data_IF_137324496569
#
_entry.id   IF_137324496569
#
_cell.length_a   1.000
_cell.length_b   1.000
_cell.length_c   1.000
_cell.angle_alpha   90.00
_cell.angle_beta   90.00
_cell.angle_gamma   90.00
#
_symmetry.space_group_name_H-M   'P 1'
#
loop_
_entity.id
_entity.type
_entity.pdbx_description
1 polymer ?
#
# COMPACT_ATOMS: atom_id res chain seq x y z
N UNK A 1 13.37 10.35 20.31
CA UNK A 1 12.93 8.95 19.82
C UNK A 1 12.63 8.41 20.99
N UNK A 2 13.25 7.90 21.47
CA UNK A 2 13.24 7.16 22.95
C UNK A 2 12.07 7.36 23.45
N UNK A 3 11.63 8.26 23.80
CA UNK A 3 10.99 7.98 24.93
C UNK A 3 9.40 8.57 24.21
N UNK A 4 8.94 8.73 22.81
CA UNK A 4 8.04 8.40 21.61
C UNK A 4 7.87 6.80 21.92
N UNK A 5 9.05 5.95 21.82
CA UNK A 5 8.58 5.13 20.93
C UNK A 5 8.35 3.71 22.72
N UNK A 6 9.20 4.67 23.54
CA UNK A 6 8.90 4.24 25.41
C UNK A 6 6.73 3.94 25.63
N UNK A 7 6.33 5.37 25.47
CA UNK A 7 5.42 5.66 25.20
C UNK A 7 4.32 4.78 24.31
N UNK A 8 4.86 5.15 23.06
CA UNK A 8 3.68 4.03 22.43
C UNK A 8 3.81 2.80 22.58
N UNK A 9 4.98 1.90 23.27
CA UNK A 9 5.15 0.48 23.85
C UNK A 9 4.32 0.44 24.89
N UNK A 10 4.39 1.32 26.04
CA UNK A 10 3.10 1.24 26.82
C UNK A 10 1.86 1.13 26.63
N UNK A 11 1.20 1.76 25.97
CA UNK A 11 -0.16 2.11 25.06
C UNK A 11 -0.65 0.71 24.77
N UNK A 12 0.15 0.70 23.74
CA UNK A 12 0.18 -0.96 23.24
C UNK A 12 -0.88 -1.95 24.11
N UNK A 13 -0.42 -1.99 24.98
CA UNK A 13 -1.45 -2.76 26.02
C UNK A 13 -0.78 -4.02 26.32
N UNK A 14 -0.05 -4.69 26.21
CA UNK A 14 0.76 -6.22 26.42
C UNK A 14 0.91 -6.22 27.89
N UNK A 15 0.16 -7.54 27.93
CA UNK A 15 0.32 -7.98 29.89
C UNK A 15 1.91 -8.37 29.62
N UNK A 16 2.42 -8.25 31.42
CA UNK A 16 3.50 -9.04 31.77
C UNK A 16 3.75 -10.73 30.83
N UNK A 17 2.26 -11.31 31.39
CA UNK A 17 2.46 -12.61 30.21
C UNK A 17 2.19 -12.46 28.70
N UNK A 18 1.79 -11.81 28.63
CA UNK A 18 2.02 -11.80 26.84
C UNK A 18 3.46 -11.94 26.64
N UNK A 19 4.20 -10.66 27.08
CA UNK A 19 5.69 -10.34 27.30
C UNK A 19 6.62 -11.52 27.56
N UNK A 20 6.48 -12.22 28.52
CA UNK A 20 6.78 -13.71 28.94
C UNK A 20 6.57 -14.48 27.68
N UNK A 21 5.30 -14.74 26.81
CA UNK A 21 4.81 -15.57 26.17
C UNK A 21 5.92 -15.23 24.87
N UNK A 22 6.19 -14.03 24.56
CA UNK A 22 7.11 -13.47 23.56
C UNK A 22 8.45 -13.92 23.64
N UNK A 23 8.86 -13.69 24.92
CA UNK A 23 9.97 -13.72 25.16
C UNK A 23 10.22 -15.83 24.99
N UNK A 24 9.68 -16.85 25.49
CA UNK A 24 9.61 -18.12 25.55
C UNK A 24 9.56 -17.98 23.89
N UNK A 25 8.73 -17.51 23.07
CA UNK A 25 8.58 -18.25 21.85
C UNK A 25 10.04 -17.42 21.03
N UNK A 26 10.55 -16.64 21.18
CA UNK A 26 11.71 -16.10 20.68
C UNK A 26 12.77 -17.33 20.98
N UNK A 27 13.13 -17.61 22.17
CA UNK A 27 13.65 -18.54 22.88
C UNK A 27 13.76 -19.88 22.07
N UNK A 28 12.48 -20.23 21.96
CA UNK A 28 12.02 -21.65 21.30
C UNK A 28 12.74 -21.35 19.71
N UNK A 29 12.35 -20.51 19.07
CA UNK A 29 12.62 -19.87 17.86
C UNK A 29 14.32 -19.95 17.27
N UNK A 30 14.79 -19.62 17.93
CA UNK A 30 16.11 -19.64 18.62
C UNK A 30 16.94 -20.94 18.41
N UNK A 31 16.22 -22.14 19.87
CA UNK A 31 16.40 -22.76 19.71
C UNK A 31 16.33 -23.95 18.64
N UNK A 32 15.14 -23.48 17.30
CA UNK A 32 14.68 -24.70 16.81
C UNK A 32 16.00 -25.10 15.61
N UNK A 33 16.46 -26.18 16.02
CA UNK A 33 17.52 -26.43 15.28
C UNK A 33 17.36 -27.65 13.90
N UNK A 34 15.91 -28.37 14.23
CA UNK A 34 15.34 -29.19 13.30
C UNK A 34 15.38 -29.06 12.15
N UNK A 35 15.69 -30.08 11.17
CA UNK A 35 15.69 -29.99 10.01
C UNK A 35 14.78 -29.77 9.38
N UNK A 36 13.45 -29.78 9.42
CA UNK A 36 12.66 -29.52 9.02
C UNK A 36 11.93 -27.79 9.48
N UNK A 37 11.82 -27.52 10.07
CA UNK A 37 11.82 -26.21 10.81
C UNK A 37 12.82 -24.86 9.76
N UNK A 38 14.38 -25.40 9.97
CA UNK A 38 15.21 -24.87 9.15
C UNK A 38 14.90 -25.27 7.74
N UNK A 39 14.52 -25.90 7.26
CA UNK A 39 14.36 -25.86 5.69
C UNK A 39 13.03 -25.18 5.09
N UNK A 40 11.80 -24.86 6.07
CA UNK A 40 10.66 -24.31 6.11
C UNK A 40 11.08 -22.94 6.06
N UNK A 41 11.71 -22.43 6.98
CA UNK A 41 12.68 -20.74 7.19
C UNK A 41 13.68 -20.89 6.50
N UNK A 42 14.58 -21.21 5.71
CA UNK A 42 15.32 -20.83 4.70
C UNK A 42 14.47 -21.07 3.52
N UNK A 43 13.34 -21.84 3.05
CA UNK A 43 12.74 -21.56 1.69
C UNK A 43 11.90 -20.50 1.73
N UNK A 44 11.15 -19.89 2.86
CA UNK A 44 10.53 -17.99 3.36
C UNK A 44 11.70 -17.56 2.71
N UNK A 45 12.52 -17.34 3.10
CA UNK A 45 13.51 -16.39 3.17
C UNK A 45 13.83 -16.45 1.54
N UNK A 46 14.55 -17.38 1.14
CA UNK A 46 14.74 -17.09 -0.25
C UNK A 46 13.68 -16.70 -1.37
N UNK A 47 12.32 -17.25 -0.72
CA UNK A 47 11.17 -16.92 -1.76
C UNK A 47 10.73 -15.28 -1.61
N UNK A 48 11.22 -14.70 -0.16
CA UNK A 48 10.76 -13.33 0.28
C UNK A 48 11.99 -12.43 -0.62
N UNK A 49 13.28 -13.19 -0.30
CA UNK A 49 14.73 -12.47 -1.13
C UNK A 49 14.57 -12.50 -2.54
N UNK A 50 14.01 -13.05 -3.48
CA UNK A 50 14.06 -13.38 -4.70
C UNK A 50 12.60 -12.54 -5.12
N UNK A 51 11.32 -12.43 -4.79
CA UNK A 51 10.29 -11.73 -4.75
C UNK A 51 10.66 -10.31 -4.28
N UNK A 52 11.24 -9.95 -3.50
CA UNK A 52 11.49 -8.25 -2.93
C UNK A 52 12.70 -7.92 -4.01
N UNK A 53 13.89 -8.75 -3.95
CA UNK A 53 14.47 -7.59 -5.24
C UNK A 53 14.04 -7.88 -6.75
N UNK A 54 13.13 -8.05 -6.88
CA UNK A 54 12.46 -8.66 -7.94
C UNK A 54 11.23 -7.15 -7.99
N UNK A 55 10.75 -7.27 -7.17
CA UNK A 55 9.72 -5.74 -7.00
C UNK A 55 10.32 -4.71 -6.97
N UNK A 56 11.78 -4.52 -6.15
CA UNK A 56 12.54 -3.37 -5.75
C UNK A 56 13.19 -2.53 -7.73
N UNK A 57 13.99 -4.01 -8.38
CA UNK A 57 14.09 -3.68 -9.33
C UNK A 57 13.34 -3.25 -10.63
N UNK A 58 11.82 -3.36 -10.83
CA UNK A 58 10.75 -3.29 -11.05
C UNK A 58 10.31 -1.86 -10.93
N UNK A 59 10.72 -1.02 -9.94
CA UNK A 59 10.75 0.36 -9.75
C UNK A 59 11.24 0.97 -10.48
N UNK A 60 12.31 0.43 -10.79
CA UNK A 60 13.33 1.43 -11.61
C UNK A 60 12.87 1.58 -13.51
N UNK A 61 11.43 0.76 -13.51
CA UNK A 61 10.86 0.97 -14.95
C UNK A 61 9.81 2.19 -14.86
N UNK A 62 9.52 2.84 -13.82
CA UNK A 62 9.13 3.87 -13.62
C UNK A 62 9.21 5.39 -13.70
N UNK A 63 8.56 5.94 -14.50
CA UNK A 63 8.76 7.55 -14.68
C UNK A 63 9.28 8.16 -13.20
N UNK A 64 10.28 9.49 -13.37
CA UNK A 64 11.00 10.31 -12.33
C UNK A 64 9.00 10.74 -11.09
N UNK A 65 7.76 11.11 -11.98
CA UNK A 65 7.05 11.34 -11.35
C UNK A 65 6.89 10.56 -10.36
N UNK A 66 6.66 9.21 -10.96
CA UNK A 66 6.27 8.37 -9.80
C UNK A 66 7.06 8.17 -8.81
N UNK A 67 8.10 8.31 -8.92
CA UNK A 67 9.27 7.75 -7.81
C UNK A 67 9.17 8.72 -7.21
N UNK A 68 9.15 10.04 -7.57
CA UNK A 68 8.86 11.19 -6.38
C UNK A 68 7.62 11.56 -5.47
N UNK A 69 7.00 10.92 -6.21
CA UNK A 69 5.53 10.81 -5.77
C UNK A 69 5.19 9.44 -4.40
N UNK A 70 6.18 8.19 -4.55
CA UNK A 70 6.40 7.43 -3.85
C UNK A 70 7.47 7.78 -2.33
N UNK A 71 8.01 9.09 -2.61
CA UNK A 71 8.91 9.48 -1.54
C UNK A 71 7.87 10.61 -0.95
N UNK A 72 7.39 11.32 -1.03
CA UNK A 72 6.86 12.46 -0.72
C UNK A 72 5.69 12.16 0.60
N UNK A 73 5.39 11.12 0.34
CA UNK A 73 4.34 10.49 1.65
C UNK A 73 5.09 10.57 2.72
N UNK A 74 6.30 10.10 3.04
CA UNK A 74 6.83 9.63 4.33
C UNK A 74 8.04 10.53 4.24
N UNK A 75 8.18 12.07 3.17
CA UNK A 75 9.19 13.04 3.70
C UNK A 75 8.75 13.62 4.59
N UNK A 76 9.42 14.41 5.69
CA UNK A 76 9.42 16.29 5.96
C UNK A 76 8.87 16.72 5.08
N UNK A 77 8.05 17.64 4.73
CA UNK A 77 7.33 18.48 4.16
C UNK A 77 9.13 19.35 3.43
N UNK A 78 9.59 19.52 4.42
CA UNK A 78 11.01 20.63 4.22
C UNK A 78 12.28 19.63 3.63
N UNK A 79 12.00 18.68 2.93
CA UNK A 79 12.65 17.83 2.34
C UNK A 79 12.45 18.00 0.82
N UNK A 80 13.17 18.08 -0.10
CA UNK A 80 13.21 18.30 -1.69
C UNK A 80 12.40 16.70 -1.95
N UNK A 81 11.84 16.91 -2.89
CA UNK A 81 11.31 15.83 -3.54
C UNK A 81 12.56 15.05 -4.53
N UNK A 82 12.93 13.82 -4.06
CA UNK A 82 13.71 13.37 -4.51
C UNK A 82 12.94 12.22 -5.17
N UNK A 83 13.64 11.17 -6.02
CA UNK A 83 13.42 10.19 -6.62
C UNK A 83 13.20 9.31 -5.53
N UNK A 84 12.69 8.29 -5.40
CA UNK A 84 12.61 6.87 -5.14
C UNK A 84 14.44 5.82 -5.21
N UNK A 85 14.90 5.91 -4.42
CA UNK A 85 16.29 5.40 -4.66
C UNK A 85 16.26 3.41 -4.31
N UNK A 86 16.09 2.92 -4.92
CA UNK A 86 16.02 1.28 -5.42
C UNK A 86 17.20 0.82 -4.42
N UNK A 87 17.59 -0.37 -3.84
CA UNK A 87 18.50 -1.70 -3.61
C UNK A 87 18.50 -3.02 -4.25
N UNK A 88 18.37 -2.23 -5.43
CA UNK A 88 18.41 -3.49 -6.32
C UNK A 88 19.55 -4.20 -7.12
N UNK A 89 20.41 -2.83 -7.15
CA UNK A 89 22.07 -2.96 -7.56
C UNK A 89 22.93 -4.08 -6.52
N UNK A 90 23.97 -4.85 -7.66
CA UNK A 90 24.65 -5.33 -6.57
C UNK A 90 25.46 -5.12 -5.69
N UNK A 91 25.81 -3.81 -5.64
CA UNK A 91 26.60 -3.22 -4.72
C UNK A 91 25.98 -2.52 -3.03
N UNK A 92 24.70 -2.71 -3.41
CA UNK A 92 23.58 -2.66 -2.43
C UNK A 92 23.32 -4.07 -1.62
N UNK A 93 23.62 -5.05 -2.07
CA UNK A 93 23.28 -6.36 -1.93
C UNK A 93 23.49 -7.02 -0.72
N UNK A 94 23.94 -6.43 0.11
CA UNK A 94 24.48 -6.78 1.79
C UNK A 94 23.49 -5.90 2.43
N UNK A 95 23.50 -4.44 2.02
CA UNK A 95 22.08 -4.05 2.18
C UNK A 95 21.05 -4.23 2.49
N UNK A 96 20.83 -4.82 1.11
CA UNK A 96 19.38 -5.69 0.71
C UNK A 96 18.98 -6.64 1.58
N UNK A 97 20.20 -7.70 2.06
CA UNK A 97 19.92 -8.82 2.36
C UNK A 97 19.60 -8.22 3.84
N UNK A 98 19.91 -7.07 4.88
CA UNK A 98 20.25 -7.02 5.89
C UNK A 98 18.32 -6.54 5.65
N UNK A 99 18.24 -5.69 4.84
CA UNK A 99 16.59 -4.90 5.15
C UNK A 99 15.69 -6.10 4.49
N UNK A 100 15.65 -6.74 3.72
CA UNK A 100 14.46 -7.70 4.05
C UNK A 100 14.70 -8.74 4.61
N UNK A 101 15.72 -9.03 5.72
CA UNK A 101 15.75 -9.84 7.45
C UNK A 101 15.08 -8.95 7.95
N UNK A 102 13.87 -8.37 7.92
CA UNK A 102 13.13 -7.69 8.90
C UNK A 102 11.75 -8.53 8.22
N UNK A 103 11.63 -8.35 7.21
CA UNK A 103 10.42 -9.06 6.60
C UNK A 103 10.47 -10.26 6.20
N UNK A 104 11.71 -10.93 6.66
CA UNK A 104 11.76 -12.69 6.62
C UNK A 104 11.39 -12.94 8.06
N UNK A 105 12.09 -11.97 9.11
CA UNK A 105 12.25 -12.66 10.64
C UNK A 105 10.42 -12.72 11.00
N UNK A 106 9.43 -11.94 10.66
CA UNK A 106 8.55 -11.34 10.89
C UNK A 106 7.73 -12.57 10.64
N UNK A 107 7.75 -13.17 8.92
CA UNK A 107 7.21 -13.98 8.23
C UNK A 107 7.55 -15.79 8.93
N UNK A 108 8.79 -15.51 8.66
CA UNK A 108 9.25 -17.12 9.84
C UNK A 108 8.96 -17.36 11.26
N UNK A 109 9.01 -16.31 11.99
CA UNK A 109 8.21 -16.31 13.26
C UNK A 109 6.96 -16.49 13.21
N UNK A 110 5.85 -15.75 12.67
CA UNK A 110 4.98 -16.28 12.34
C UNK A 110 4.73 -17.44 12.18
N UNK A 111 5.31 -18.13 11.07
CA UNK A 111 4.59 -19.33 10.21
C UNK A 111 5.39 -20.10 11.57
N UNK A 112 7.06 -20.49 12.15
CA UNK A 112 7.08 -21.14 13.55
C UNK A 112 6.29 -21.56 14.37
N UNK A 113 5.54 -19.72 14.56
CA UNK A 113 4.78 -19.93 16.42
C UNK A 113 3.35 -20.83 15.46
N UNK A 114 2.87 -20.78 14.18
CA UNK A 114 1.83 -21.12 13.64
C UNK A 114 1.31 -22.83 13.92
N UNK A 115 0.87 -22.97 14.91
CA UNK A 115 0.46 -24.76 14.89
C UNK A 115 -0.14 -25.61 13.93
N UNK A 116 -2.03 -25.05 14.32
CA UNK A 116 -2.54 -25.18 13.12
C UNK A 116 -4.21 -24.18 13.00
N UNK A 117 -4.93 -24.76 12.19
CA UNK A 117 -5.87 -24.28 11.95
C UNK A 117 -6.57 -24.16 13.03
N UNK A 118 -7.46 -23.12 13.97
CA UNK A 118 -8.85 -23.06 14.73
C UNK A 118 -7.88 -23.96 16.53
N UNK A 119 -7.19 -23.46 16.26
CA UNK A 119 -6.55 -23.76 17.94
C UNK A 119 -5.81 -22.63 18.49
N UNK A 120 -6.29 -22.12 19.74
CA UNK A 120 -5.83 -21.11 20.33
C UNK A 120 -4.76 -21.21 20.19
N UNK A 121 -4.07 -20.06 20.09
CA UNK A 121 -2.86 -19.96 19.49
C UNK A 121 -1.27 -19.82 19.92
N UNK A 122 -0.20 -19.94 19.72
CA UNK A 122 1.23 -19.23 20.21
C UNK A 122 1.34 -17.91 20.09
N UNK A 123 0.85 -17.21 18.77
CA UNK A 123 0.60 -15.97 18.86
C UNK A 123 -0.66 -15.31 19.29
N UNK A 124 -1.91 -15.72 19.60
CA UNK A 124 -2.62 -15.31 20.50
C UNK A 124 -2.61 -15.00 21.80
N UNK A 125 -1.70 -15.98 22.51
CA UNK A 125 -1.16 -15.97 23.77
C UNK A 125 -0.15 -14.43 23.89
N UNK A 126 0.79 -14.37 22.58
CA UNK A 126 1.48 -13.56 22.36
C UNK A 126 0.90 -12.18 22.26
N UNK A 127 -0.65 -12.10 22.20
CA UNK A 127 -1.54 -10.99 22.26
C UNK A 127 -1.67 -10.57 20.53
N UNK A 128 -1.01 -11.37 20.02
CA UNK A 128 -1.28 -11.60 18.79
C UNK A 128 -3.14 -11.89 18.20
N UNK A 129 -3.95 -11.32 17.47
CA UNK A 129 -5.04 -11.41 17.53
C UNK A 129 -5.16 -11.59 16.19
N UNK A 130 -5.06 -12.96 14.95
CA UNK A 130 -5.03 -12.91 13.78
C UNK A 130 -6.52 -12.63 13.19
N UNK A 131 -6.93 -11.98 12.31
CA UNK A 131 -8.00 -12.12 11.09
C UNK A 131 -7.67 -13.64 10.61
N UNK A 132 -8.47 -14.39 10.35
CA UNK A 132 -9.19 -15.61 9.52
C UNK A 132 -8.46 -15.45 8.13
N UNK A 133 -8.57 -14.21 7.58
CA UNK A 133 -7.65 -14.39 6.46
C UNK A 133 -6.65 -14.18 6.50
N UNK A 134 -5.77 -14.02 7.72
CA UNK A 134 -4.18 -13.26 7.76
C UNK A 134 -4.09 -14.77 8.34
N UNK A 135 -4.93 -15.76 8.95
CA UNK A 135 -4.67 -17.34 9.54
C UNK A 135 -4.30 -17.94 8.22
N UNK A 136 -5.56 -17.66 6.79
CA UNK A 136 -4.80 -18.46 6.19
C UNK A 136 -4.07 -18.64 5.58
N UNK A 137 -3.59 -17.04 5.35
CA UNK A 137 -2.44 -16.84 4.31
C UNK A 137 -1.43 -17.12 4.94
N UNK A 138 -0.69 -17.54 6.45
CA UNK A 138 0.06 -17.77 7.58
C UNK A 138 0.13 -19.52 6.59
N UNK A 139 -1.08 -20.14 6.95
CA UNK A 139 -1.44 -21.57 6.67
C UNK A 139 -0.75 -21.75 5.25
N UNK A 140 -1.45 -21.25 4.01
CA UNK A 140 -0.36 -20.89 2.80
C UNK A 140 0.52 -21.30 2.48
N UNK A 141 1.12 -20.19 2.99
CA UNK A 141 2.70 -19.78 3.29
C UNK A 141 3.16 -20.91 3.72
N UNK A 142 3.11 -21.47 5.05
CA UNK A 142 3.42 -22.82 5.41
C UNK A 142 3.38 -23.92 4.46
N UNK A 143 2.11 -23.87 4.48
CA UNK A 143 1.98 -25.50 3.17
C UNK A 143 2.77 -25.63 2.02
N UNK A 144 3.20 -24.31 1.77
CA UNK A 144 4.20 -23.81 0.38
C UNK A 144 5.68 -23.90 0.62
N UNK A 145 6.30 -23.52 1.71
CA UNK A 145 7.15 -23.60 2.32
C UNK A 145 7.79 -24.71 2.68
N UNK A 146 6.43 -25.71 3.40
CA UNK A 146 7.04 -26.98 3.72
C UNK A 146 6.85 -28.06 2.63
N UNK A 147 6.16 -27.90 1.58
CA UNK A 147 5.59 -28.84 0.33
C UNK A 147 7.02 -28.71 -0.40
N UNK A 148 7.71 -27.86 -0.43
CA UNK A 148 9.00 -28.17 -1.44
C UNK A 148 8.14 -26.91 -3.05
N UNK A 149 7.05 -26.90 -3.32
CA UNK A 149 6.41 -26.23 -3.84
C UNK A 149 6.91 -24.73 -4.92
N UNK A 150 6.53 -24.38 -6.13
CA UNK A 150 6.97 -23.30 -6.46
C UNK A 150 7.34 -22.14 -5.98
N UNK A 151 8.55 -21.45 -5.53
CA UNK A 151 9.32 -20.83 -4.84
C UNK A 151 8.18 -19.47 -5.69
N UNK A 152 7.79 -19.39 -6.93
CA UNK A 152 7.33 -18.20 -7.70
C UNK A 152 5.90 -17.98 -6.52
N UNK A 153 4.86 -19.00 -6.10
CA UNK A 153 3.80 -18.43 -5.74
C UNK A 153 3.97 -18.24 -4.33
N UNK A 154 5.48 -18.73 -3.60
CA UNK A 154 5.71 -18.64 -2.33
C UNK A 154 5.90 -17.17 -1.79
N UNK A 155 6.54 -16.68 -3.00
CA UNK A 155 6.74 -15.85 -3.06
C UNK A 155 5.47 -14.71 -3.27
N UNK A 156 5.00 -14.56 -4.41
CA UNK A 156 3.65 -14.12 -4.58
C UNK A 156 2.34 -13.74 -3.49
N UNK A 157 2.48 -15.09 -2.41
CA UNK A 157 1.36 -14.97 -1.22
C UNK A 157 2.24 -14.68 -0.23
N UNK A 158 3.58 -13.85 -0.13
CA UNK A 158 4.48 -13.61 0.85
C UNK A 158 4.11 -12.04 0.70
N UNK A 159 4.22 -11.74 -0.41
CA UNK A 159 4.02 -10.05 -0.99
C UNK A 159 2.45 -9.89 -0.66
N UNK A 160 1.46 -10.40 -0.57
CA UNK A 160 -0.04 -10.66 -0.76
C UNK A 160 0.09 -10.76 0.72
N UNK A 161 0.48 -11.46 1.38
CA UNK A 161 0.88 -11.22 2.97
C UNK A 161 0.82 -9.83 3.37
N UNK A 162 2.03 -9.30 2.90
CA UNK A 162 3.32 -8.04 3.75
C UNK A 162 2.12 -7.00 3.13
N UNK A 163 1.43 -6.62 2.12
CA UNK A 163 0.90 -5.57 1.39
C UNK A 163 -0.67 -5.74 2.17
N UNK A 164 -1.49 -6.83 2.21
CA UNK A 164 -2.61 -6.77 3.64
C UNK A 164 -1.99 -6.49 4.71
N UNK A 165 -1.35 -6.18 5.41
CA UNK A 165 -0.82 -6.18 6.66
C UNK A 165 -0.56 -4.27 6.29
N UNK A 166 0.01 -3.98 5.63
CA UNK A 166 0.60 -2.90 5.20
C UNK A 166 -0.55 -1.99 5.23
N UNK A 167 -1.38 -2.29 3.94
CA UNK A 167 -3.17 -1.73 3.63
C UNK A 167 -4.41 -2.06 5.05
N UNK A 168 -3.76 -2.03 6.24
CA UNK A 168 -4.85 -2.50 7.26
C UNK A 168 -5.12 -1.24 8.26
N UNK A 169 -5.93 -0.46 7.94
CA UNK A 169 -6.30 1.01 8.39
C UNK A 169 -7.29 1.11 9.88
N UNK A 170 -7.37 -0.58 10.30
CA UNK A 170 -7.52 -0.78 11.52
C UNK A 170 -6.47 -1.49 12.58
N UNK A 171 -4.98 -1.53 12.04
CA UNK A 171 -3.95 -2.05 12.69
C UNK A 171 -4.34 -1.53 13.88
N UNK A 172 -4.03 -2.52 15.17
CA UNK A 172 -3.64 -2.52 16.57
C UNK A 172 -2.15 -3.10 16.56
N UNK A 173 -1.51 -3.27 17.34
CA UNK A 173 -0.55 -4.20 17.66
C UNK A 173 -1.44 -5.09 18.32
N UNK A 174 -2.50 -5.88 18.52
CA UNK A 174 -3.33 -6.36 18.55
C UNK A 174 -3.44 -7.45 17.57
N UNK A 175 -4.06 -7.21 16.52
CA UNK A 175 -4.90 -7.26 15.00
C UNK A 175 -3.82 -7.54 14.00
N UNK A 176 -2.52 -6.46 13.81
CA UNK A 176 -2.24 -6.48 13.25
C UNK A 176 -0.58 -6.80 13.13
N UNK A 177 -0.45 -8.15 11.94
CA UNK A 177 0.86 -8.64 12.34
C UNK A 177 2.27 -7.46 11.87
N UNK A 178 2.49 -7.03 11.28
CA UNK A 178 3.34 -5.58 11.16
C UNK A 178 3.50 -4.43 12.56
N UNK A 179 2.37 -4.26 12.97
CA UNK A 179 2.05 -3.57 14.43
C UNK A 179 2.31 -4.24 15.39
N UNK A 180 2.49 -5.30 15.53
CA UNK A 180 2.38 -6.38 16.73
C UNK A 180 3.96 -6.61 16.85
N UNK A 181 4.38 -6.64 15.40
CA UNK A 181 6.43 -6.94 15.52
C UNK A 181 7.18 -5.83 15.63
N UNK A 182 6.52 -4.39 15.54
CA UNK A 182 7.28 -3.44 16.05
C UNK A 182 7.26 -3.59 17.38
N UNK A 183 6.22 -3.63 18.07
CA UNK A 183 5.97 -3.83 19.17
C UNK A 183 7.19 -5.17 20.18
N UNK A 184 6.95 -5.75 19.39
CA UNK A 184 8.22 -7.04 19.66
C UNK A 184 9.91 -6.40 19.50
N UNK A 185 9.86 -5.47 18.10
CA UNK A 185 11.27 -5.35 18.32
C UNK A 185 11.65 -4.20 19.21
N UNK A 186 10.89 -3.54 19.26
CA UNK A 186 10.51 -2.49 20.55
C UNK A 186 11.33 -3.12 22.24
N UNK A 187 10.35 -4.06 22.53
CA UNK A 187 10.57 -4.54 23.86
C UNK A 187 11.82 -5.54 23.53
N UNK A 188 12.27 -5.93 22.78
CA UNK A 188 13.32 -6.92 22.71
C UNK A 188 14.68 -6.26 22.25
N UNK A 189 14.31 -5.31 21.30
CA UNK A 189 15.83 -4.57 21.23
C UNK A 189 16.37 -3.30 21.93
N UNK A 190 15.09 -2.57 22.11
CA UNK A 190 15.15 -1.42 22.66
C UNK A 190 14.83 -1.30 24.46
N UNK A 191 14.00 -1.80 24.82
CA UNK A 191 14.10 -1.94 26.32
C UNK A 191 14.93 -3.27 27.00
N UNK A 192 14.97 -4.37 26.33
CA UNK A 192 15.59 -5.54 27.19
C UNK A 192 17.06 -5.95 26.71
N UNK A 193 17.24 -5.03 25.57
CA UNK A 193 18.86 -5.14 24.74
C UNK A 193 19.12 -6.45 24.59
N UNK A 194 18.13 -7.23 23.79
CA UNK A 194 18.31 -8.74 23.78
C UNK A 194 19.16 -8.88 22.45
N UNK A 195 19.85 -10.20 21.59
CA UNK A 195 20.34 -10.13 20.61
C UNK A 195 19.74 -10.07 19.83
N UNK A 196 20.04 -9.20 18.43
CA UNK A 196 18.93 -9.10 17.33
C UNK A 196 18.98 -10.46 16.77
N UNK A 197 17.56 -10.38 15.61
CA UNK A 197 16.81 -11.93 15.23
C UNK A 197 18.01 -12.37 14.40
N UNK A 198 18.18 -13.33 14.75
CA UNK A 198 19.21 -14.46 13.66
C UNK A 198 18.40 -15.46 12.45
N UNK A 199 18.08 -15.08 11.54
CA UNK A 199 17.20 -16.04 10.51
C UNK A 199 18.45 -16.03 9.60
N UNK A 200 18.79 -17.75 9.89
CA UNK A 200 19.38 -18.76 8.78
C UNK A 200 19.82 -18.00 7.61
N UNK A 201 21.38 -17.59 6.96
CA UNK A 201 21.62 -17.31 6.08
C UNK A 201 21.39 -15.85 5.94
N UNK A 202 21.17 -15.19 7.06
CA UNK A 202 20.69 -13.59 7.26
C UNK A 202 21.40 -13.25 8.41
N UNK A 203 22.83 -12.61 8.42
CA UNK A 203 22.94 -11.43 9.58
C UNK A 203 22.63 -10.59 9.78
N UNK A 204 21.45 -9.86 10.97
CA UNK A 204 20.47 -8.93 11.60
C UNK A 204 21.94 -8.18 11.92
N UNK A 205 22.32 -6.79 11.19
CA UNK A 205 23.51 -5.65 11.50
C UNK A 205 22.42 -4.51 11.66
N UNK A 206 21.15 -4.18 11.30
CA UNK A 206 20.50 -3.13 11.02
C UNK A 206 20.24 -2.74 12.94
N UNK A 207 20.44 -1.20 13.17
CA UNK A 207 19.84 -0.86 14.08
C UNK A 207 17.99 -0.32 13.91
N UNK A 208 17.36 -0.56 15.14
CA UNK A 208 15.93 -0.40 15.41
C UNK A 208 15.75 0.49 13.71
N UNK A 209 16.40 1.99 13.89
CA UNK A 209 16.14 2.96 13.05
C UNK A 209 16.45 2.28 11.54
N UNK A 210 17.53 1.78 11.42
CA UNK A 210 17.44 1.07 10.13
C UNK A 210 16.38 -0.12 9.37
N UNK A 211 15.82 -0.97 10.48
CA UNK A 211 14.93 -1.93 10.45
C UNK A 211 13.41 -0.86 9.99
N UNK A 212 13.48 0.25 10.51
CA UNK A 212 12.47 0.98 10.02
C UNK A 212 12.28 1.87 8.77
N UNK A 213 13.80 1.85 8.31
CA UNK A 213 14.01 2.29 7.20
C UNK A 213 14.13 1.66 6.20
N UNK A 214 14.22 -0.08 6.54
CA UNK A 214 13.89 -1.02 5.73
C UNK A 214 12.32 -1.45 5.28
N UNK A 215 11.74 -1.21 6.56
CA UNK A 215 10.26 -1.29 6.43
C UNK A 215 9.67 -0.41 5.34
N UNK A 216 9.92 0.78 5.86
CA UNK A 216 9.44 1.63 5.17
C UNK A 216 9.53 1.63 3.35
N UNK A 217 10.59 1.32 3.45
CA UNK A 217 11.34 1.06 1.66
C UNK A 217 10.60 -0.15 1.10
N UNK A 218 10.54 -0.95 1.70
CA UNK A 218 9.70 -2.25 0.77
C UNK A 218 8.02 -2.42 0.89
N UNK A 219 7.38 -0.71 1.91
CA UNK A 219 6.76 -0.34 1.94
C UNK A 219 5.79 -0.09 0.60
N UNK A 220 6.76 0.58 0.60
CA UNK A 220 6.42 1.51 -0.64
C UNK A 220 6.65 0.99 -2.27
N UNK A 221 7.43 -0.27 -2.32
CA UNK A 221 8.02 -1.13 -2.95
C UNK A 221 6.48 -2.26 -3.40
N UNK A 222 5.88 -2.69 -2.61
CA UNK A 222 4.79 -3.37 -2.23
C UNK A 222 3.66 -3.12 -2.64
N UNK A 223 3.37 -1.74 -2.15
CA UNK A 223 1.89 -0.99 -2.62
C UNK A 223 1.89 -0.39 -3.92
N UNK A 224 3.32 0.07 -3.94
CA UNK A 224 3.48 0.24 -5.77
C UNK A 224 2.70 -0.94 -6.53
N UNK A 225 3.87 -2.25 -5.73
CA UNK A 225 3.44 -3.51 -6.69
C UNK A 225 2.09 -3.86 -6.57
N UNK A 226 1.04 -3.65 -6.02
CA UNK A 226 -0.34 -4.47 -5.77
C UNK A 226 -1.02 -3.22 -6.11
N UNK A 227 -0.65 -2.18 -6.08
CA UNK A 227 -1.69 -1.10 -7.50
C UNK A 227 -2.07 -1.41 -8.54
N UNK A 228 -0.82 -2.14 -9.03
CA UNK A 228 -0.79 -2.38 -10.44
C UNK A 228 -1.35 -3.97 -10.75
N UNK A 229 -0.90 -4.63 -9.68
CA UNK A 229 -1.79 -5.94 -10.64
C UNK A 229 -2.95 -6.35 -9.57
N UNK A 230 -3.19 -5.65 -8.55
CA UNK A 230 -4.75 -5.64 -7.86
C UNK A 230 -5.87 -4.60 -8.17
N UNK A 231 -5.00 -3.42 -7.74
CA UNK A 231 -5.85 -2.61 -8.01
C UNK A 231 -6.78 -2.01 -9.45
N UNK A 232 -7.81 -1.18 -9.46
CA UNK A 232 -9.12 -0.71 -10.23
C UNK A 232 -8.39 -0.83 -11.08
N UNK A 233 -7.13 -0.60 -11.72
CA UNK A 233 -7.28 -0.61 -13.33
C UNK A 233 -8.07 -1.41 -14.23
N UNK A 234 -8.50 -1.77 -15.27
CA UNK A 234 -9.00 -2.57 -16.34
C UNK A 234 -7.95 -3.36 -16.91
N UNK A 235 -8.39 -4.48 -17.35
CA UNK A 235 -7.25 -5.65 -17.78
C UNK A 235 -6.29 -4.89 -19.03
N UNK A 236 -7.24 -4.19 -19.96
CA UNK A 236 -6.47 -3.61 -20.83
C UNK A 236 -5.65 -1.97 -20.06
N UNK A 237 -6.30 -1.58 -19.71
CA UNK A 237 -4.91 -0.60 -18.90
C UNK A 237 -3.77 -1.05 -18.30
N UNK A 238 -3.53 -2.27 -16.85
CA UNK A 238 -2.81 -3.00 -16.73
C UNK A 238 -1.78 -3.40 -17.81
N UNK A 239 -2.55 -4.53 -19.01
CA UNK A 239 -1.64 -4.71 -20.47
C UNK A 239 -0.94 -3.20 -20.58
N UNK A 240 -1.55 -2.08 -20.94
CA UNK A 240 -1.02 -1.33 -21.72
C UNK A 240 0.23 -0.61 -20.79
N UNK A 241 -0.14 -0.22 -19.44
CA UNK A 241 0.91 -0.33 -18.25
C UNK A 241 2.60 -0.81 -18.53
N UNK A 242 1.80 -2.24 -18.34
CA UNK A 242 3.24 -3.42 -18.26
C UNK A 242 3.95 -2.93 -19.84
N UNK A 243 3.16 -2.91 -20.94
CA UNK A 243 3.79 -2.69 -22.38
C UNK A 243 4.37 -1.39 -22.32
N UNK A 244 4.42 -0.24 -21.47
CA UNK A 244 5.15 1.23 -21.30
C UNK A 244 6.25 0.74 -20.19
N UNK A 245 6.30 0.17 -19.14
CA UNK A 245 7.17 -0.37 -18.38
C UNK A 245 7.93 -0.93 -18.79
N UNK A 246 7.89 -2.03 -19.80
CA UNK A 246 8.54 -3.06 -20.17
C UNK A 246 9.45 -2.40 -21.23
N UNK A 247 8.66 -0.98 -21.66
CA UNK A 247 10.11 -0.47 -22.61
C UNK A 247 11.27 0.22 -21.93
N UNK A 248 11.19 0.38 -20.60
CA UNK A 248 12.57 1.12 -19.65
C UNK A 248 13.44 -0.15 -19.20
N UNK A 249 14.51 -0.32 -20.34
CA UNK A 249 15.64 -1.40 -19.77
C UNK A 249 15.96 -1.20 -18.30
N UNK A 250 16.33 -2.43 -17.35
CA UNK A 250 16.74 -2.36 -16.28
C UNK A 250 17.80 -3.22 -15.98
N UNK A 251 18.64 -3.27 -16.92
CA UNK A 251 19.82 -4.18 -17.46
C UNK A 251 20.95 -3.84 -16.71
N UNK A 252 21.12 -2.22 -16.58
CA UNK A 252 22.29 -1.68 -15.82
C UNK A 252 22.10 -2.09 -14.46
N UNK A 253 21.23 -2.12 -13.91
CA UNK A 253 21.14 -3.00 -12.83
C UNK A 253 22.01 -4.25 -12.27
N UNK A 254 21.70 -5.44 -13.21
CA UNK A 254 22.36 -6.76 -13.18
C UNK A 254 23.77 -6.29 -13.30
N UNK A 255 24.15 -5.43 -14.00
CA UNK A 255 25.71 -5.31 -14.34
C UNK A 255 26.26 -4.29 -13.44
N UNK A 256 25.25 -3.88 -11.92
CA UNK A 256 26.03 -3.15 -11.01
C UNK A 256 27.11 -1.44 -12.06
N UNK A 257 26.01 -1.35 -12.77
CA UNK A 257 26.20 -0.11 -14.06
C UNK A 257 25.85 1.19 -12.80
N UNK A 258 26.47 2.51 -13.43
CA UNK A 258 25.27 3.61 -12.83
C UNK A 258 24.07 3.98 -13.19
N UNK A 259 23.11 4.42 -12.42
CA UNK A 259 21.93 4.73 -13.30
C UNK A 259 22.16 5.67 -14.18
N UNK A 260 21.16 5.19 -15.44
CA UNK A 260 21.41 6.14 -16.77
C UNK A 260 21.01 7.13 -16.45
N UNK A 261 21.06 8.46 -16.86
CA UNK A 261 21.01 9.77 -16.93
C UNK A 261 19.30 9.78 -17.29
N UNK A 262 18.38 10.50 -16.55
CA UNK A 262 17.16 10.63 -17.44
C UNK A 262 17.56 11.38 -18.47
N UNK A 263 16.78 11.06 -19.96
CA UNK A 263 17.32 11.82 -20.94
C UNK A 263 16.10 12.88 -20.62
N UNK A 264 16.41 14.41 -20.55
CA UNK A 264 15.59 15.76 -20.47
C UNK A 264 14.07 15.61 -21.26
N UNK A 265 14.23 15.27 -22.38
CA UNK A 265 13.20 15.21 -23.53
C UNK A 265 12.32 14.16 -23.24
N UNK A 266 12.76 12.70 -22.37
CA UNK A 266 12.18 12.08 -22.02
C UNK A 266 10.95 12.34 -20.66
N UNK A 267 11.96 13.01 -19.98
CA UNK A 267 11.01 12.97 -18.22
C UNK A 267 10.13 13.90 -18.80
N UNK A 268 10.35 15.22 -20.10
CA UNK A 268 9.43 15.89 -20.77
C UNK A 268 8.24 15.62 -21.11
N UNK A 269 8.45 14.62 -22.15
CA UNK A 269 7.29 13.54 -22.38
C UNK A 269 6.34 13.05 -21.83
N UNK A 270 6.97 12.29 -20.64
CA UNK A 270 7.23 11.59 -19.51
C UNK A 270 5.52 12.54 -18.23
N UNK A 271 6.16 14.12 -18.38
CA UNK A 271 5.56 14.44 -17.55
C UNK A 271 4.28 15.57 -18.13
N UNK A 272 4.17 15.40 -19.53
CA UNK A 272 3.53 16.08 -20.15
C UNK A 272 1.98 14.97 -20.17
N UNK A 273 2.50 13.90 -20.38
CA UNK A 273 1.78 12.52 -21.26
C UNK A 273 0.46 12.10 -20.07
N UNK A 274 -0.38 12.72 -21.53
CA UNK A 274 -1.93 11.93 -20.69
C UNK A 274 -1.97 10.72 -19.96
N UNK A 275 -1.11 9.96 -20.68
CA UNK A 275 -1.08 8.75 -19.76
C UNK A 275 -0.95 8.66 -18.69
N UNK A 276 0.81 9.26 -18.30
CA UNK A 276 1.43 9.07 -17.40
C UNK A 276 0.78 9.69 -16.23
N UNK A 277 0.10 11.09 -16.55
CA UNK A 277 -0.72 12.15 -15.46
C UNK A 277 -1.81 10.89 -15.04
N UNK A 278 -2.49 10.40 -16.10
CA UNK A 278 -3.61 9.19 -15.27
C UNK A 278 -3.59 8.47 -14.28
N UNK A 279 -2.18 7.92 -14.69
CA UNK A 279 -1.65 6.67 -13.69
C UNK A 279 -0.85 7.61 -12.25
N UNK A 280 -0.39 8.71 -12.50
CA UNK A 280 -0.26 9.64 -11.47
C UNK A 280 -1.47 10.18 -10.48
N UNK A 281 -2.67 10.36 -11.43
CA UNK A 281 -3.94 10.65 -10.61
C UNK A 281 -4.17 9.82 -9.78
N UNK A 282 -4.01 8.25 -10.76
CA UNK A 282 -4.39 7.03 -9.69
C UNK A 282 -3.67 6.66 -8.93
N UNK A 283 -2.59 6.60 -8.95
CA UNK A 283 -0.77 6.09 -7.62
C UNK A 283 -1.43 6.94 -6.27
N UNK A 284 -1.45 8.41 -6.34
CA UNK A 284 -1.39 9.56 -5.64
C UNK A 284 -2.24 9.09 -4.40
N UNK A 285 -3.71 8.77 -4.62
CA UNK A 285 -4.74 8.49 -3.23
C UNK A 285 -4.30 7.11 -2.60
N UNK A 286 -3.72 6.14 -3.50
CA UNK A 286 -2.98 4.86 -2.64
C UNK A 286 -2.10 5.34 -1.73
N UNK A 287 -1.11 5.87 -2.42
CA UNK A 287 0.34 5.97 -1.36
C UNK A 287 -0.16 7.17 -0.45
N UNK A 288 -1.24 7.90 -0.54
CA UNK A 288 -1.78 8.82 0.84
C UNK A 288 -2.43 8.41 1.63
N UNK A 289 -3.28 7.03 1.27
CA UNK A 289 -3.59 6.34 1.91
C UNK A 289 -3.05 5.28 2.62
N UNK A 290 -1.75 4.70 2.02
CA UNK A 290 -1.13 3.81 3.10
C UNK A 290 0.56 3.71 3.38
N UNK A 291 0.65 5.02 2.65
CA UNK A 291 2.23 5.54 2.74
C UNK A 291 2.33 6.64 3.78
N UNK A 292 1.55 6.98 4.28
CA UNK A 292 1.65 8.42 5.07
C UNK A 292 1.67 8.62 6.36
N UNK A 293 2.00 9.34 7.68
CA UNK A 293 1.83 9.49 8.62
C UNK A 293 0.16 9.66 9.14
N UNK A 294 -0.34 9.55 8.18
CA UNK A 294 -1.72 10.44 8.58
C UNK A 294 -3.09 9.71 8.62
N UNK A 295 -2.76 8.36 7.84
CA UNK A 295 -4.03 7.50 7.69
C UNK A 295 -3.54 6.25 9.11
N UNK A 296 -4.65 5.84 9.82
CA UNK A 296 -4.46 4.71 11.09
C UNK A 296 -3.85 3.50 10.45
N UNK A 297 -3.21 3.32 9.45
CA UNK A 297 -2.85 1.98 8.65
C UNK A 297 -1.19 2.14 9.93
N UNK A 298 -0.60 0.81 9.94
CA UNK A 298 0.75 0.54 10.51
C UNK A 298 1.83 1.13 9.89
N UNK A 299 1.50 2.18 8.60
CA UNK A 299 3.06 3.15 8.43
C UNK A 299 2.77 4.23 8.85
N UNK A 300 1.65 4.40 9.52
CA UNK A 300 1.91 5.90 10.70
C UNK A 300 2.55 5.58 12.09
N UNK A 301 2.59 4.83 12.42
CA UNK A 301 3.63 4.03 13.40
C UNK A 301 4.70 4.40 13.06
N UNK A 302 5.10 3.47 11.82
CA UNK A 302 6.73 3.25 11.21
C UNK A 302 7.28 4.26 10.99
N UNK A 303 6.30 5.83 10.52
CA UNK A 303 6.43 7.36 10.28
C UNK A 303 7.01 8.05 11.49
N UNK A 304 6.03 7.38 12.24
CA UNK A 304 5.93 8.48 13.63
C UNK A 304 7.76 7.77 14.33
N UNK A 305 7.77 6.72 14.22
CA UNK A 305 8.95 6.29 14.90
C UNK A 305 10.17 6.85 14.25
N UNK A 306 10.16 6.73 12.63
CA UNK A 306 11.41 7.35 12.21
C UNK A 306 11.39 9.25 12.56
N UNK A 307 10.65 9.52 12.25
CA UNK A 307 10.42 11.10 12.87
C UNK A 307 10.21 12.02 14.10
N UNK A 308 9.79 11.38 14.96
CA UNK A 308 9.36 11.28 16.05
C UNK A 308 8.15 12.13 16.12
N UNK A 309 7.37 12.73 15.26
CA UNK A 309 6.38 13.47 14.96
C UNK A 309 5.44 12.86 14.07
N UNK A 310 3.95 12.49 14.49
CA UNK A 310 3.41 12.74 12.95
C UNK A 310 2.72 14.14 12.36
N UNK A 311 3.06 14.51 11.07
CA UNK A 311 2.57 15.60 10.37
C UNK A 311 0.88 15.18 9.96
N UNK A 312 0.19 16.55 10.59
CA UNK A 312 -1.18 16.02 10.15
C UNK A 312 -0.84 16.92 8.53
N UNK A 313 -1.12 16.57 7.96
CA UNK A 313 -1.67 16.89 6.42
C UNK A 313 -2.74 18.28 6.25
N UNK A 314 -2.64 19.30 5.70
CA UNK A 314 -3.36 19.78 5.47
C UNK A 314 -4.46 19.14 4.06
N UNK A 315 -5.36 18.77 4.43
CA UNK A 315 -6.41 17.54 3.59
C UNK A 315 -7.58 19.47 3.21
N UNK A 316 -7.68 19.28 1.82
CA UNK A 316 -8.30 20.15 1.60
C UNK A 316 -9.63 19.27 1.20
N UNK A 317 -11.09 19.75 1.71
CA UNK A 317 -12.43 18.95 1.19
C UNK A 317 -12.58 20.01 0.08
N UNK A 318 -12.31 18.68 -1.12
CA UNK A 318 -13.00 18.92 -1.98
C UNK A 318 -14.46 18.57 -2.79
N UNK A 319 -15.51 18.68 -3.51
CA UNK A 319 -16.36 18.17 -4.06
C UNK A 319 -16.12 17.70 -5.15
N UNK A 320 -16.49 16.20 -5.64
CA UNK A 320 -15.91 15.68 -6.95
C UNK A 320 -17.16 15.22 -7.09
N UNK A 321 -17.87 15.88 -8.22
CA UNK A 321 -19.02 15.27 -9.44
C UNK A 321 -18.43 14.29 -10.11
N UNK A 322 -19.59 13.04 -9.37
CA UNK A 322 -19.72 11.54 -10.76
C UNK A 322 -21.04 11.51 -11.33
N UNK A 323 -20.75 11.22 -12.15
CA UNK A 323 -21.53 11.05 -13.28
C UNK A 323 -21.92 9.42 -13.89
N UNK A 324 -22.99 8.62 -14.10
CA UNK A 324 -22.87 7.83 -14.84
C UNK A 324 -24.16 7.67 -15.51
N UNK A 325 -24.27 7.45 -16.98
CA UNK A 325 -24.97 7.03 -18.15
C UNK A 325 -25.35 5.42 -18.43
N UNK A 326 -26.62 4.99 -18.81
CA UNK A 326 -27.69 4.03 -19.04
C UNK A 326 -27.70 4.60 -20.38
N UNK A 327 -27.39 3.78 -21.18
CA UNK A 327 -28.06 4.02 -22.35
C UNK A 327 -28.41 2.41 -22.98
N UNK A 328 -30.15 1.96 -23.24
CA UNK A 328 -30.36 0.78 -23.46
C UNK A 328 -30.54 -0.12 -22.34
N UNK A 329 -32.16 -0.55 -22.55
CA UNK A 329 -31.90 -2.20 -21.12
C UNK A 329 -31.72 -3.14 -21.61
N UNK A 330 -30.13 -2.69 -22.37
CA UNK A 330 -29.37 -3.88 -22.67
C UNK A 330 -29.21 -4.51 -21.23
N UNK A 331 -28.81 -5.98 -21.33
CA UNK A 331 -28.53 -7.01 -20.28
C UNK A 331 -27.49 -6.90 -19.63
N UNK A 332 -26.21 -5.68 -20.48
CA UNK A 332 -24.98 -5.24 -20.18
C UNK A 332 -24.65 -4.01 -20.25
N UNK A 333 -25.21 -2.99 -19.56
CA UNK A 333 -25.07 -1.45 -19.78
C UNK A 333 -23.65 -1.20 -19.62
N UNK A 334 -23.53 -0.95 -20.83
CA UNK A 334 -22.02 0.05 -21.40
C UNK A 334 -22.05 1.08 -20.17
N UNK A 335 -20.80 0.50 -19.01
CA UNK A 335 -20.58 1.29 -18.13
C UNK A 335 -19.41 2.38 -18.96
N UNK A 336 -19.64 3.37 -19.09
CA UNK A 336 -18.92 4.65 -19.39
C UNK A 336 -18.42 5.25 -18.06
N UNK A 337 -17.54 4.65 -17.64
CA UNK A 337 -15.98 4.96 -16.22
C UNK A 337 -15.90 6.69 -16.69
N UNK A 338 -16.66 7.74 -15.83
CA UNK A 338 -16.43 8.93 -14.82
C UNK A 338 -15.53 9.71 -16.09
N UNK A 339 -16.21 10.82 -15.97
CA UNK A 339 -15.61 12.33 -16.19
C UNK A 339 -15.59 12.45 -14.63
N UNK A 340 -14.85 12.77 -13.81
CA UNK A 340 -14.50 13.36 -12.45
C UNK A 340 -14.31 14.70 -13.04
N UNK A 341 -15.25 15.37 -13.03
CA UNK A 341 -15.19 16.99 -12.83
C UNK A 341 -14.68 17.64 -11.56
N UNK A 342 -13.20 17.71 -11.96
CA UNK A 342 -12.98 18.15 -10.51
C UNK A 342 -13.53 19.50 -9.92
N UNK A 343 -14.24 20.48 -9.20
CA UNK A 343 -14.42 21.70 -9.35
C UNK A 343 -13.41 22.55 -8.18
N UNK A 344 -12.80 23.05 -8.65
CA UNK A 344 -11.69 23.54 -7.92
C UNK A 344 -12.13 24.23 -6.12
N UNK A 345 -11.12 23.81 -5.90
CA UNK A 345 -10.59 23.90 -4.06
C UNK A 345 -11.38 25.33 -3.22
N UNK A 346 -11.84 25.87 -3.90
CA UNK A 346 -12.99 27.11 -3.33
C UNK A 346 -14.52 27.12 -3.86
N UNK A 347 -14.67 25.70 -4.58
CA UNK A 347 -16.02 25.97 -5.19
C UNK A 347 -17.03 25.24 -3.44
N UNK A 348 -17.86 26.30 -3.47
CA UNK A 348 -19.00 25.69 -2.59
C UNK A 348 -19.74 24.66 -3.13
N UNK A 349 -20.27 23.91 -2.24
CA UNK A 349 -21.69 22.68 -2.50
C UNK A 349 -22.49 23.30 -3.73
N UNK A 350 -22.83 24.80 -3.88
CA UNK A 350 -23.52 25.48 -4.96
C UNK A 350 -23.29 25.01 -5.97
N UNK A 351 -21.80 25.31 -5.99
CA UNK A 351 -20.98 25.53 -7.31
C UNK A 351 -21.04 23.77 -7.94
N UNK A 352 -20.26 23.31 -7.02
CA UNK A 352 -20.15 21.73 -7.62
C UNK A 352 -21.93 21.06 -7.51
N UNK A 353 -22.90 21.54 -7.16
CA UNK A 353 -23.99 21.01 -7.64
C UNK A 353 -24.44 21.59 -9.00
N UNK A 354 -23.77 23.14 -9.12
CA UNK A 354 -24.26 24.05 -10.49
C UNK A 354 -23.48 22.92 -11.43
N UNK A 355 -22.24 21.95 -11.61
CA UNK A 355 -21.14 21.64 -11.99
C UNK A 355 -22.18 19.94 -12.47
N UNK A 356 -22.53 19.57 -11.52
CA UNK A 356 -23.51 18.18 -11.71
C UNK A 356 -24.42 18.57 -12.61
N UNK A 357 -25.60 20.32 -12.28
CA UNK A 357 -26.23 19.93 -13.61
C UNK A 357 -25.92 20.66 -14.55
N UNK A 358 -24.45 20.72 -14.91
CA UNK A 358 -24.10 21.27 -16.51
C UNK A 358 -23.37 19.59 -17.24
N UNK A 359 -22.86 19.23 -15.97
CA UNK A 359 -22.26 17.79 -16.77
C UNK A 359 -23.40 17.16 -17.16
N UNK A 360 -25.11 16.50 -17.17
CA UNK A 360 -26.07 16.06 -17.28
C UNK A 360 -26.60 16.68 -18.40
N UNK A 361 -26.79 18.09 -18.27
CA UNK A 361 -27.25 19.00 -19.62
C UNK A 361 -26.16 19.44 -20.31
N UNK A 362 -24.95 18.93 -20.81
CA UNK A 362 -23.82 19.25 -21.68
C UNK A 362 -24.01 17.34 -22.58
N UNK A 363 -24.14 16.95 -21.50
CA UNK A 363 -24.23 15.38 -22.12
C UNK A 363 -25.69 14.77 -22.43
N UNK A 364 -26.44 15.13 -22.26
CA UNK A 364 -28.00 14.78 -22.58
C UNK A 364 -28.83 15.38 -22.72
N UNK A 365 -28.49 17.11 -22.61
CA UNK A 365 -29.25 17.84 -23.20
C UNK A 365 -30.17 18.52 -22.13
N UNK A 366 -30.73 19.58 -22.80
CA UNK A 366 -31.59 20.57 -21.22
C UNK A 366 -32.48 20.22 -20.40
N UNK A 367 -32.86 20.39 -19.32
CA UNK A 367 -33.63 19.73 -18.13
C UNK A 367 -35.11 19.51 -19.19
N UNK A 368 -35.90 20.55 -19.72
CA UNK A 368 -37.12 20.22 -20.24
C UNK A 368 -36.93 19.48 -21.55
N UNK A 369 -36.12 18.97 -22.14
CA UNK A 369 -36.33 17.72 -23.04
C UNK A 369 -36.05 16.51 -22.19
N UNK A 370 -35.75 16.61 -20.93
CA UNK A 370 -35.96 15.21 -20.17
C UNK A 370 -37.32 14.80 -20.05
N UNK A 371 -37.65 13.46 -20.12
CA UNK A 371 -39.36 13.18 -19.61
C UNK A 371 -39.05 13.48 -18.61
N UNK A 372 -38.38 12.93 -17.28
CA UNK A 372 -37.73 12.56 -15.92
C UNK A 372 -36.82 13.41 -15.82
N UNK A 373 -36.74 14.25 -14.27
CA UNK A 373 -35.72 14.79 -13.89
C UNK A 373 -36.07 14.95 -12.34
N UNK A 374 -35.01 14.26 -11.39
CA UNK A 374 -35.70 14.44 -10.39
C UNK A 374 -33.81 14.44 -9.53
N UNK A 375 -34.16 15.98 -8.90
CA UNK A 375 -33.48 16.10 -7.77
C UNK A 375 -33.19 16.05 -6.54
N UNK A 376 -32.48 15.37 -5.36
CA UNK A 376 -32.61 14.98 -4.24
C UNK A 376 -32.01 15.44 -3.68
N UNK A 377 -31.52 16.32 -2.44
CA UNK A 377 -30.39 16.54 -1.60
C UNK A 377 -30.56 16.03 -0.05
N UNK A 378 -29.17 15.81 -0.09
CA UNK A 378 -28.79 14.50 0.90
C UNK A 378 -28.79 15.90 2.13
N UNK A 379 -28.24 15.22 3.64
CA UNK A 379 -28.62 16.28 4.46
C UNK A 379 -27.03 16.92 4.75
N UNK A 380 -26.43 16.78 4.30
CA UNK A 380 -25.28 17.83 3.99
C UNK A 380 -25.82 19.20 2.78
N UNK A 381 -26.84 19.12 1.91
CA UNK A 381 -26.90 19.82 0.97
C UNK A 381 -26.28 19.44 -0.81
N UNK A 382 -25.68 18.28 -0.66
CA UNK A 382 -25.20 17.80 -1.75
C UNK A 382 -26.28 16.95 -2.92
N UNK A 383 -25.87 16.80 -3.80
CA UNK A 383 -26.94 16.57 -5.04
C UNK A 383 -26.99 15.34 -5.52
N UNK A 384 -27.75 14.73 -5.87
CA UNK A 384 -28.02 13.42 -6.35
C UNK A 384 -29.44 14.04 -7.66
N UNK A 385 -28.45 14.05 -8.93
CA UNK A 385 -29.85 14.40 -10.10
C UNK A 385 -30.13 13.11 -10.75
N UNK A 386 -31.10 12.39 -11.30
CA UNK A 386 -31.78 11.60 -11.90
C UNK A 386 -32.31 11.67 -13.23
N UNK A 387 -31.62 12.09 -14.29
CA UNK A 387 -32.46 11.74 -15.93
C UNK A 387 -32.80 11.34 -16.22
N UNK A 388 -33.88 11.25 -17.08
CA UNK A 388 -34.27 10.17 -18.06
C UNK A 388 -34.19 11.26 -19.60
N UNK A 389 -33.87 10.58 -20.47
CA UNK A 389 -34.61 11.28 -21.73
C UNK A 389 -34.92 9.96 -22.69
N UNK A 390 -35.92 10.22 -23.34
CA UNK A 390 -36.64 9.45 -24.26
C UNK A 390 -37.04 10.25 -25.42
N UNK A 391 -36.28 9.82 -26.82
CA UNK A 391 -35.89 9.97 -28.04
C UNK A 391 -36.35 9.07 -28.91
N UNK A 392 -37.06 9.03 -29.72
CA UNK A 392 -37.59 8.02 -30.79
C UNK A 392 -36.66 7.15 -30.97
N UNK A 393 -35.09 6.93 -30.98
CA UNK A 393 -33.99 5.91 -31.05
C UNK A 393 -33.22 5.58 -30.14
N UNK A 394 -33.56 6.16 -28.77
CA UNK A 394 -33.00 5.38 -27.20
C UNK A 394 -33.49 5.98 -26.31
N UNK A 395 -33.49 5.17 -25.08
CA UNK A 395 -34.25 6.01 -24.08
C UNK A 395 -32.66 5.53 -22.98
N UNK A 396 -32.18 6.93 -22.09
CA UNK A 396 -31.14 7.22 -21.65
C UNK A 396 -31.61 7.67 -20.70
N UNK A 397 -30.57 7.06 -19.88
CA UNK A 397 -30.66 7.49 -17.69
C UNK A 397 -29.64 8.00 -17.34
N UNK A 398 -29.80 8.83 -16.84
CA UNK A 398 -28.43 9.13 -16.38
C UNK A 398 -28.80 9.61 -14.60
N UNK A 399 -27.44 9.65 -13.82
CA UNK A 399 -27.54 9.74 -12.21
C UNK A 399 -26.40 10.51 -12.34
N UNK A 400 -26.31 12.01 -12.22
CA UNK A 400 -25.36 12.52 -11.38
C UNK A 400 -25.30 12.83 -10.08
N UNK A 401 -23.93 12.67 -9.31
CA UNK A 401 -23.86 12.96 -7.83
C UNK A 401 -22.65 14.24 -7.50
N UNK A 402 -22.71 14.55 -5.80
CA UNK A 402 -21.43 15.46 -5.96
C UNK A 402 -21.48 14.15 -4.36
N UNK A 403 -19.86 14.31 -4.25
CA UNK A 403 -19.48 13.49 -2.91
C UNK A 403 -18.70 14.42 -2.24
N UNK A 404 -18.32 14.38 -1.32
CA UNK A 404 -17.08 15.31 -0.34
C UNK A 404 -16.12 14.05 -0.49
N UNK A 405 -15.08 14.67 -1.03
CA UNK A 405 -13.37 13.75 -0.63
C UNK A 405 -12.52 15.13 -0.23
N UNK A 406 -11.65 13.88 0.68
CA UNK A 406 -10.71 14.72 1.29
C UNK A 406 -9.09 15.06 -0.26
N UNK A 407 -8.97 15.76 -0.66
CA UNK A 407 -7.68 16.01 -1.53
C UNK A 407 -6.34 16.27 -0.52
N UNK A 408 -5.24 15.80 -0.37
CA UNK A 408 -4.02 15.93 -0.06
C UNK A 408 -3.87 17.62 -0.78
N UNK A 409 -3.62 18.72 0.58
CA UNK A 409 -2.82 19.73 -0.23
C UNK A 409 -1.71 19.64 -0.70
N UNK A 410 -0.93 20.17 -1.28
CA UNK A 410 0.20 20.21 -0.92
C UNK A 410 0.82 21.96 -0.68
N UNK A 411 1.42 22.02 0.57
CA UNK A 411 1.78 23.21 1.46
C UNK A 411 2.65 23.89 0.24
N UNK A 412 2.24 25.59 0.43
CA UNK A 412 2.74 26.88 -0.67
C UNK A 412 4.12 26.95 -0.54
#
# INVERSE_FOLDING_TARGET
MDSVIEEWYHSAGFTDAQQQAIAEARQRFQAANGPTTKGIIDRIAVAVTQAFTDSDAMVERWPSGIRELMNRFSRYATQPDRNFETWARPRDQEKRKQAISVWTSLLAFLVFNWKSYGADGALESMGLNLSWALKDDIDAIRYYAKSGRSLKVLGEMTITFCVKVIKDATATPHTNPLVWWLAVLIQTEVLDDQPRWTVAGVQDTLSFSQKLEAIDHYARVLVLEDAIYRGGLSPNQKEDLQSSLNQVTISWIDQDAERPAVDPRQALFESVSHKWRTYTEYMRPIFAEWLTGQSPGPMSTVILFLHGKLETPWYKKVYIVKMQIEEVFSINPMMAACYPAEVDTKATIEKANKTARMCIRDELGPKNASHKWDEVFDGSGMIRIRAIYRDEANDARAVAWVEEADILTEDK
#
